data_IF_860725327973
#
_entry.id   IF_860725327973
#
_cell.length_a   1.000
_cell.length_b   1.000
_cell.length_c   1.000
_cell.angle_alpha   90.00
_cell.angle_beta   90.00
_cell.angle_gamma   90.00
#
_symmetry.space_group_name_H-M   'P 1'
#
loop_
_entity.id
_entity.type
_entity.pdbx_description
1 polymer ?
#
# COMPACT_ATOMS: atom_id res chain seq x y z
N UNK A 1 -28.00 0.16 -6.85
CA UNK A 1 -26.49 0.07 -6.44
C UNK A 1 -26.23 -1.15 -6.47
N UNK A 2 -24.93 -1.69 -7.12
CA UNK A 2 -24.70 -3.01 -6.83
C UNK A 2 -23.20 -3.23 -5.68
N UNK A 3 -23.80 -2.51 -4.85
CA UNK A 3 -23.10 -2.53 -3.39
C UNK A 3 -23.17 -3.87 -2.98
N UNK A 4 -22.22 -5.06 -2.25
CA UNK A 4 -22.47 -5.94 -1.61
C UNK A 4 -21.58 -5.80 0.05
N UNK A 5 -22.34 -5.73 1.26
CA UNK A 5 -21.75 -6.41 2.23
C UNK A 5 -22.02 -7.94 2.56
N UNK A 6 -21.36 -8.54 2.58
CA UNK A 6 -21.75 -10.04 2.86
C UNK A 6 -22.06 -10.54 4.85
N UNK A 7 -21.51 -9.46 5.18
CA UNK A 7 -21.72 -9.55 7.26
C UNK A 7 -20.86 -8.67 8.16
N UNK A 8 -20.48 -9.41 8.50
CA UNK A 8 -19.84 -8.43 10.07
C UNK A 8 -20.28 -7.20 10.78
N UNK A 9 -19.59 -6.29 11.26
CA UNK A 9 -20.33 -5.44 12.45
C UNK A 9 -19.26 -4.08 11.97
N UNK A 10 -20.56 -3.28 12.00
CA UNK A 10 -19.77 -1.75 11.29
C UNK A 10 -19.51 -1.79 9.57
N UNK A 11 -19.74 -2.76 8.57
CA UNK A 11 -18.96 -1.79 7.32
C UNK A 11 -19.69 -1.07 6.66
N UNK A 12 -19.67 -0.55 5.96
CA UNK A 12 -19.69 0.71 5.33
C UNK A 12 -19.38 0.97 3.75
N UNK A 13 -20.34 0.73 2.76
CA UNK A 13 -19.54 1.15 1.34
C UNK A 13 -20.37 2.51 0.54
N UNK A 14 -19.94 3.53 0.30
CA UNK A 14 -20.77 4.31 0.14
C UNK A 14 -20.35 4.17 -2.13
N UNK A 15 -19.36 3.97 -1.97
CA UNK A 15 -19.34 3.92 -3.86
C UNK A 15 -20.48 2.52 -4.55
N UNK A 16 -20.30 2.67 -5.84
CA UNK A 16 -20.96 1.78 -6.74
C UNK A 16 -19.95 0.42 -6.98
N UNK A 17 -20.69 -0.42 -7.10
CA UNK A 17 -20.02 -1.64 -7.37
C UNK A 17 -19.11 -2.13 -6.35
N UNK A 18 -19.20 -2.04 -5.30
CA UNK A 18 -17.99 -2.00 -4.12
C UNK A 18 -18.65 -3.81 -3.41
N UNK A 19 -17.59 -4.46 -2.93
CA UNK A 19 -17.59 -5.48 -2.51
C UNK A 19 -16.70 -5.49 -0.89
N UNK A 20 -17.29 -5.22 0.05
CA UNK A 20 -16.95 -5.83 1.50
C UNK A 20 -17.62 -7.50 2.37
N UNK A 21 -16.76 -8.04 1.77
CA UNK A 21 -17.16 -9.54 2.20
C UNK A 21 -17.36 -9.83 3.85
N UNK A 22 -17.16 -9.33 4.57
CA UNK A 22 -17.22 -9.05 5.94
C UNK A 22 -16.03 -8.25 6.86
N UNK A 23 -15.43 -8.94 8.18
CA UNK A 23 -14.76 -7.80 9.31
C UNK A 23 -15.90 -6.91 9.79
N UNK A 24 -14.72 -5.83 10.38
CA UNK A 24 -15.04 -5.04 11.82
C UNK A 24 -14.75 -3.58 11.29
N UNK A 25 -15.43 -2.61 10.49
CA UNK A 25 -15.50 -1.11 10.80
C UNK A 25 -14.86 -0.72 9.52
N UNK A 26 -14.74 -1.60 8.39
CA UNK A 26 -14.21 -1.27 7.33
C UNK A 26 -15.31 -0.07 6.45
N UNK A 27 -14.46 0.41 5.40
CA UNK A 27 -15.22 1.79 4.71
C UNK A 27 -14.54 1.97 3.59
N UNK A 28 -15.58 2.04 2.49
CA UNK A 28 -15.43 2.32 1.27
C UNK A 28 -16.16 3.62 0.84
N UNK A 29 -15.42 4.37 0.26
CA UNK A 29 -15.82 5.33 -0.27
C UNK A 29 -16.04 5.79 -1.23
N UNK A 30 -15.12 5.18 -2.80
CA UNK A 30 -15.49 5.17 -4.14
C UNK A 30 -15.31 4.35 -4.75
N UNK A 31 -15.71 4.46 -6.32
CA UNK A 31 -16.61 3.04 -7.16
C UNK A 31 -15.34 1.90 -6.87
N UNK A 32 -15.86 0.11 -7.99
CA UNK A 32 -15.01 -0.75 -7.60
C UNK A 32 -14.13 -1.22 -6.93
N UNK A 33 -14.43 -0.73 -5.14
CA UNK A 33 -13.50 -1.29 -4.38
C UNK A 33 -14.08 -2.77 -4.07
N UNK A 34 -12.87 -3.08 -3.51
CA UNK A 34 -13.00 -4.82 -2.90
C UNK A 34 -12.27 -4.57 -1.42
N UNK A 35 -12.99 -4.98 -0.34
CA UNK A 35 -12.47 -5.48 1.21
C UNK A 35 -13.01 -7.11 1.41
N UNK A 36 -11.97 -8.05 1.47
CA UNK A 36 -12.63 -9.71 1.15
C UNK A 36 -12.53 -9.29 3.15
N UNK A 37 -11.93 -8.95 4.24
CA UNK A 37 -12.30 -8.51 5.40
C UNK A 37 -11.48 -7.65 6.43
N UNK A 38 -10.82 -7.99 7.20
CA UNK A 38 -9.88 -7.53 8.06
C UNK A 38 -11.01 -6.57 9.43
N UNK A 39 -10.51 -5.29 9.86
CA UNK A 39 -10.74 -4.50 10.65
C UNK A 39 -10.22 -3.19 10.76
N UNK A 40 -11.36 -1.99 10.21
CA UNK A 40 -10.99 -1.14 10.18
C UNK A 40 -9.87 -0.31 8.61
N UNK A 41 -10.25 -0.71 7.94
CA UNK A 41 -9.81 -0.69 6.59
C UNK A 41 -10.88 0.37 5.80
N UNK A 42 -9.88 1.32 5.37
CA UNK A 42 -10.39 2.47 4.27
C UNK A 42 -9.64 2.61 2.99
N UNK A 43 -10.74 2.96 2.19
CA UNK A 43 -10.76 2.69 0.78
C UNK A 43 -11.12 4.01 0.43
N UNK A 44 -10.49 4.93 -0.21
CA UNK A 44 -11.29 6.31 -0.68
C UNK A 44 -10.85 6.42 -2.12
N UNK A 45 -9.95 6.03 -2.92
CA UNK A 45 -10.27 6.06 -4.20
C UNK A 45 -10.40 4.97 -5.07
N UNK A 46 -10.65 4.96 -6.07
CA UNK A 46 -11.45 3.95 -7.11
C UNK A 46 -10.49 3.04 -6.92
N UNK A 47 -11.13 1.42 -7.90
CA UNK A 47 -10.64 0.39 -8.25
C UNK A 47 -9.65 -0.24 -7.01
N UNK A 48 -9.35 -0.05 -5.67
CA UNK A 48 -8.57 -0.56 -5.04
C UNK A 48 -8.71 -1.69 -4.34
N UNK A 49 -8.17 -2.51 -3.97
CA UNK A 49 -8.46 -4.07 -3.38
C UNK A 49 -7.49 -4.27 -1.93
N UNK A 50 -8.24 -4.18 -1.22
CA UNK A 50 -7.72 -4.31 0.10
C UNK A 50 -8.28 -6.11 0.78
N UNK A 51 -7.63 -7.22 0.59
CA UNK A 51 -7.83 -7.80 1.27
C UNK A 51 -8.17 -8.70 1.95
N UNK A 52 -7.10 -7.55 3.49
CA UNK A 52 -7.50 -7.82 4.74
C UNK A 52 -6.64 -7.72 5.88
N UNK A 53 -6.41 -7.82 6.71
CA UNK A 53 -5.41 -6.81 7.54
C UNK A 53 -6.31 -6.11 8.87
N UNK A 54 -5.20 -5.24 9.28
CA UNK A 54 -5.75 -4.52 10.23
C UNK A 54 -5.51 -2.73 9.81
N UNK A 55 -6.77 -1.75 10.06
CA UNK A 55 -6.14 -0.37 9.64
C UNK A 55 -5.14 0.31 8.59
N UNK A 56 -5.48 -1.02 7.24
CA UNK A 56 -4.82 -0.55 5.96
C UNK A 56 -5.70 0.63 5.32
N UNK A 57 -5.17 1.28 4.66
CA UNK A 57 -5.72 2.85 3.79
C UNK A 57 -5.43 3.09 2.02
N UNK A 58 -5.93 2.84 1.71
CA UNK A 58 -5.77 2.68 0.19
C UNK A 58 -6.87 4.52 -0.27
N UNK A 59 -5.98 5.50 -0.75
CA UNK A 59 -6.61 6.64 -1.01
C UNK A 59 -6.06 6.84 -2.68
N UNK A 60 -5.12 5.89 -3.60
CA UNK A 60 -5.15 6.16 -4.70
C UNK A 60 -5.85 5.40 -5.86
N UNK A 61 -5.67 5.14 -6.94
CA UNK A 61 -6.45 3.96 -7.50
C UNK A 61 -5.27 2.70 -8.58
N UNK A 62 -6.29 1.74 -8.42
CA UNK A 62 -5.85 0.25 -8.64
C UNK A 62 -4.80 -0.26 -7.71
N UNK A 63 -4.74 0.33 -6.49
CA UNK A 63 -3.82 -0.28 -5.73
C UNK A 63 -4.17 -1.41 -5.32
N UNK A 64 -3.72 -2.20 -4.71
CA UNK A 64 -3.71 -3.54 -3.87
C UNK A 64 -2.54 -3.36 -2.42
N UNK A 65 -3.61 -3.85 -1.24
CA UNK A 65 -3.00 -4.21 -0.20
C UNK A 65 -3.32 -5.47 0.56
N UNK A 66 -2.50 -6.23 0.16
CA UNK A 66 -2.69 -7.85 0.17
C UNK A 66 -3.12 -8.30 1.89
N UNK A 67 -2.86 -7.50 3.04
CA UNK A 67 -2.70 -7.83 4.47
C UNK A 67 -1.99 -6.96 4.89
N UNK A 68 -1.27 -6.97 6.55
CA UNK A 68 -0.93 -6.36 7.35
C UNK A 68 -1.45 -5.50 8.00
N UNK A 69 -0.84 -4.41 8.91
CA UNK A 69 -1.47 -3.79 9.73
C UNK A 69 -0.39 -2.30 9.39
N UNK A 70 -1.58 -1.13 8.89
CA UNK A 70 -1.27 0.07 8.94
C UNK A 70 -0.59 0.59 7.91
N UNK A 71 -0.83 -0.45 6.78
CA UNK A 71 -0.08 -0.23 5.62
C UNK A 71 -1.14 1.51 4.51
N UNK A 72 -0.32 1.92 4.25
CA UNK A 72 -0.54 3.00 3.28
C UNK A 72 -0.29 3.12 1.78
N UNK A 73 -0.85 3.68 0.85
CA UNK A 73 -1.14 3.81 -0.58
C UNK A 73 -1.57 5.54 -0.77
N UNK A 74 -0.77 6.37 -1.25
CA UNK A 74 -1.30 7.60 -0.77
C UNK A 74 -2.39 8.26 -1.93
N UNK A 75 -3.24 8.93 -1.62
CA UNK A 75 -3.83 10.03 -2.82
C UNK A 75 -2.97 10.07 -4.26
N UNK A 76 -3.50 10.24 -5.12
CA UNK A 76 -2.85 10.25 -6.52
C UNK A 76 -1.32 9.36 -6.73
N UNK A 77 -1.37 8.22 -5.80
CA UNK A 77 -0.49 6.89 -6.55
C UNK A 77 -1.19 5.98 -7.70
N UNK A 78 -0.94 5.24 -8.43
CA UNK A 78 -1.83 4.42 -9.26
C UNK A 78 -0.68 3.25 -9.31
N UNK A 79 -1.24 2.12 -9.27
CA UNK A 79 -1.08 0.75 -9.71
C UNK A 79 -0.11 0.15 -8.40
N UNK A 80 -0.37 0.38 -7.04
CA UNK A 80 0.35 0.82 -5.85
C UNK A 80 0.47 -1.06 -5.46
N UNK A 81 1.42 -2.05 -5.01
CA UNK A 81 1.12 -2.94 -4.49
C UNK A 81 2.07 -3.64 -3.08
N UNK A 82 1.29 -3.13 -1.81
CA UNK A 82 1.58 -3.71 -0.78
C UNK A 82 1.06 -5.03 -0.53
N UNK A 83 2.53 -5.68 -0.32
CA UNK A 83 1.88 -7.55 -0.04
C UNK A 83 1.35 -7.68 1.15
N UNK A 84 1.92 -7.15 2.53
CA UNK A 84 1.83 -7.02 3.84
C UNK A 84 3.11 -6.10 4.59
N UNK A 85 3.04 -6.53 6.23
CA UNK A 85 3.93 -5.73 6.76
C UNK A 85 3.02 -4.68 8.28
N UNK A 86 4.06 -3.83 8.45
CA UNK A 86 3.44 -3.02 9.46
C UNK A 86 4.11 -1.62 9.30
N UNK A 87 2.79 -0.62 9.27
CA UNK A 87 3.50 0.61 8.55
C UNK A 87 4.23 0.99 7.27
N UNK A 88 3.92 0.07 6.51
CA UNK A 88 4.05 0.50 5.09
C UNK A 88 3.92 1.41 3.82
N UNK A 89 4.50 2.56 3.58
CA UNK A 89 3.56 3.66 2.88
C UNK A 89 4.62 3.90 1.42
N UNK A 90 3.66 3.82 0.51
CA UNK A 90 3.67 3.52 -1.26
C UNK A 90 3.03 4.93 -1.72
N UNK A 91 3.70 6.00 -2.37
CA UNK A 91 3.23 7.47 -2.25
C UNK A 91 3.45 7.40 -3.93
N UNK A 92 4.45 6.85 -3.98
CA UNK A 92 4.74 7.14 -6.28
C UNK A 92 3.72 5.67 -6.48
N UNK A 93 3.64 6.16 -8.23
CA UNK A 93 2.53 5.22 -8.80
C UNK A 93 3.54 4.03 -9.31
N UNK A 94 2.86 2.94 -9.48
CA UNK A 94 3.25 1.27 -9.68
C UNK A 94 4.65 1.22 -8.80
N UNK A 95 4.70 1.59 -7.70
CA UNK A 95 5.73 1.08 -6.40
C UNK A 95 4.66 -0.38 -6.05
N UNK A 96 5.52 -1.11 -5.72
CA UNK A 96 5.65 -2.01 -5.02
C UNK A 96 6.67 -2.04 -3.26
N UNK A 97 5.57 -2.63 -2.42
CA UNK A 97 6.34 -3.11 -0.85
C UNK A 97 6.17 -4.63 -0.86
N UNK A 98 6.84 -5.52 -0.68
CA UNK A 98 6.14 -7.10 -0.49
C UNK A 98 6.35 -6.89 1.00
N UNK A 99 6.61 -6.48 1.96
CA UNK A 99 6.29 -6.48 3.18
C UNK A 99 7.44 -5.83 3.83
N UNK A 100 7.70 -6.26 5.25
CA UNK A 100 8.61 -4.99 6.44
C UNK A 100 7.38 -4.59 6.99
N UNK A 101 8.78 -3.97 7.73
CA UNK A 101 7.88 -2.53 9.16
C UNK A 101 8.35 -1.63 8.43
N UNK A 102 7.89 -0.08 8.27
CA UNK A 102 7.94 1.51 8.09
C UNK A 102 8.78 1.70 6.64
N UNK A 103 8.71 0.80 5.71
CA UNK A 103 9.31 1.03 4.75
C UNK A 103 8.29 2.17 3.47
N UNK A 104 8.85 3.15 2.75
CA UNK A 104 9.01 3.75 2.41
C UNK A 104 9.03 4.26 0.99
N UNK A 105 7.74 4.20 -0.32
CA UNK A 105 8.29 4.23 -1.55
C UNK A 105 7.73 5.31 -2.21
N UNK A 106 8.27 6.43 -2.27
CA UNK A 106 7.61 7.39 -2.70
C UNK A 106 7.60 8.30 -4.32
N UNK A 107 8.92 7.41 -4.90
CA UNK A 107 9.36 7.85 -6.30
C UNK A 107 8.62 6.67 -7.21
N UNK A 108 8.72 7.19 -8.24
CA UNK A 108 7.50 6.50 -9.43
C UNK A 108 8.72 4.61 -9.81
N UNK A 109 7.49 3.76 -9.90
CA UNK A 109 8.13 2.62 -10.37
C UNK A 109 9.00 1.98 -9.54
N UNK A 110 9.03 2.28 -8.33
CA UNK A 110 10.15 1.62 -7.26
C UNK A 110 9.75 0.47 -6.60
N UNK A 111 10.86 -0.25 -6.13
CA UNK A 111 10.61 -1.51 -5.50
C UNK A 111 11.30 -1.74 -3.70
N UNK A 112 10.45 -2.02 -3.26
CA UNK A 112 11.42 -2.51 -1.99
C UNK A 112 10.32 -4.08 -1.15
N UNK A 113 11.65 -4.49 -1.20
CA UNK A 113 11.50 -6.20 -1.25
C UNK A 113 10.80 -6.28 0.37
N UNK A 114 11.79 -5.51 1.15
CA UNK A 114 11.06 -5.63 2.71
C UNK A 114 12.16 -5.18 3.83
N UNK A 115 12.41 -5.35 4.54
CA UNK A 115 13.23 -4.99 5.58
C UNK A 115 12.56 -3.63 6.76
N UNK A 116 13.69 -2.96 7.21
CA UNK A 116 12.89 -1.70 8.16
C UNK A 116 13.18 -0.55 7.99
N UNK A 117 12.28 0.31 7.84
CA UNK A 117 12.99 2.02 7.66
C UNK A 117 13.69 2.20 6.54
N UNK A 118 13.37 1.45 5.62
CA UNK A 118 13.97 1.95 4.13
C UNK A 118 13.40 2.68 3.02
N UNK A 119 13.82 3.54 2.80
CA UNK A 119 13.09 4.72 1.68
C UNK A 119 13.77 5.19 0.66
N UNK A 120 12.48 5.09 -0.44
CA UNK A 120 12.98 5.65 -1.66
C UNK A 120 12.41 6.74 -1.99
N UNK A 121 13.18 7.93 -2.46
CA UNK A 121 12.49 9.30 -3.13
C UNK A 121 12.42 9.69 -4.54
N UNK A 122 12.77 8.69 -5.07
CA UNK A 122 13.60 8.85 -6.90
C UNK A 122 12.91 7.71 -7.57
N UNK A 123 12.82 8.20 -9.25
CA UNK A 123 11.63 6.82 -9.72
C UNK A 123 12.85 5.80 -10.31
N UNK A 124 12.69 4.83 -10.15
CA UNK A 124 12.61 3.35 -10.91
C UNK A 124 14.32 2.75 -9.91
N UNK A 125 13.95 3.33 -8.26
CA UNK A 125 14.71 2.55 -7.57
C UNK A 125 14.39 1.21 -7.24
N UNK A 126 15.19 0.13 -6.83
CA UNK A 126 15.03 -0.82 -5.93
C UNK A 126 16.02 -1.21 -4.78
N UNK A 127 15.49 -1.28 -3.77
CA UNK A 127 15.62 -1.42 -2.53
C UNK A 127 15.52 -3.54 -2.23
N UNK A 128 16.42 -4.62 -2.02
CA UNK A 128 16.23 -5.81 -2.17
C UNK A 128 15.84 -6.56 -0.58
N UNK A 129 16.13 -5.51 0.48
CA UNK A 129 15.97 -5.20 1.86
C UNK A 129 16.80 -4.85 2.67
N UNK A 130 16.90 -4.57 3.87
CA UNK A 130 18.35 -4.50 5.22
C UNK A 130 17.23 -3.17 5.88
N UNK A 131 18.22 -2.68 6.29
CA UNK A 131 17.41 -1.28 7.41
C UNK A 131 17.89 0.13 7.35
N UNK A 132 17.04 0.37 7.42
CA UNK A 132 17.32 2.26 7.15
C UNK A 132 18.18 2.78 6.15
N UNK A 133 18.07 2.08 5.13
CA UNK A 133 18.78 2.10 3.82
C UNK A 133 18.25 3.70 2.80
N UNK A 134 18.83 4.61 2.25
CA UNK A 134 17.66 5.75 1.50
C UNK A 134 18.39 5.71 0.22
N UNK A 135 17.47 6.11 -0.74
CA UNK A 135 17.63 6.39 -2.27
C UNK A 135 17.17 7.75 -2.55
N UNK A 136 17.82 9.11 -3.22
CA UNK A 136 17.68 9.91 -3.51
C UNK A 136 17.78 10.30 -4.83
N UNK A 137 18.49 9.65 -5.50
CA UNK A 137 18.13 9.68 -6.71
C UNK A 137 17.89 8.58 -8.08
N UNK A 138 17.17 8.53 -9.02
CA UNK A 138 16.52 7.30 -10.07
C UNK A 138 17.97 6.59 -10.22
N UNK A 139 17.19 5.18 -10.64
CA UNK A 139 17.87 4.43 -11.21
C UNK A 139 18.98 3.22 -10.73
N UNK A 140 18.58 3.42 -9.41
CA UNK A 140 19.22 2.43 -8.08
C UNK A 140 19.03 1.18 -7.69
N UNK A 141 20.32 0.61 -7.09
CA UNK A 141 19.49 -0.54 -6.75
C UNK A 141 20.73 -0.74 -5.39
N UNK A 142 19.86 -1.14 -4.17
CA UNK A 142 20.78 -1.60 -2.82
C UNK A 142 20.27 -2.99 -2.61
N UNK A 143 21.41 -3.46 -2.74
CA UNK A 143 21.08 -5.01 -2.89
C UNK A 143 20.78 -5.35 -1.21
N UNK A 144 20.77 -4.73 -0.39
CA UNK A 144 20.65 -4.68 1.41
C UNK A 144 21.51 -4.30 2.11
N UNK A 145 22.11 -4.50 3.31
CA UNK A 145 22.61 -3.35 4.29
C UNK A 145 21.96 -2.68 5.26
N UNK A 146 22.70 -1.73 6.40
CA UNK A 146 21.99 -1.00 7.06
C UNK A 146 22.77 0.50 6.40
N UNK A 147 21.97 1.27 6.81
CA UNK A 147 22.23 2.95 6.84
C UNK A 147 23.08 3.26 5.38
N UNK A 148 22.74 2.78 4.18
CA UNK A 148 23.34 2.98 3.12
C UNK A 148 22.36 4.56 2.20
N UNK A 149 23.31 4.90 1.73
CA UNK A 149 22.08 6.50 0.87
C UNK A 149 22.71 6.06 -0.28
N UNK A 150 22.16 6.38 -1.60
CA UNK A 150 22.73 6.56 -2.70
C UNK A 150 22.10 7.93 -3.13
N UNK A 151 22.64 8.94 -3.74
CA UNK A 151 22.14 10.26 -4.11
C UNK A 151 22.11 10.56 -6.07
N UNK A 152 22.23 9.35 -6.43
CA UNK A 152 22.06 9.55 -7.89
C UNK A 152 22.93 10.48 -8.35
N UNK A 153 22.65 10.58 -9.86
CA UNK A 153 23.14 11.83 -10.80
C UNK A 153 22.07 12.25 -11.55
#
# INVERSE_FOLDING_TARGET
SFTHISGGENNNAYGYATVVLGGYDNRVFDDYNTILGGSVNRVFGADNTIVGGFENECEGEHNLIAGGESNYSSKGSKGVSIVGGTDNEASGSFTHISGGENNNAYGYATVVLGGYDNRVFDDYNTILGGSVNRVFGADNTIVGGFENECEGE
#
